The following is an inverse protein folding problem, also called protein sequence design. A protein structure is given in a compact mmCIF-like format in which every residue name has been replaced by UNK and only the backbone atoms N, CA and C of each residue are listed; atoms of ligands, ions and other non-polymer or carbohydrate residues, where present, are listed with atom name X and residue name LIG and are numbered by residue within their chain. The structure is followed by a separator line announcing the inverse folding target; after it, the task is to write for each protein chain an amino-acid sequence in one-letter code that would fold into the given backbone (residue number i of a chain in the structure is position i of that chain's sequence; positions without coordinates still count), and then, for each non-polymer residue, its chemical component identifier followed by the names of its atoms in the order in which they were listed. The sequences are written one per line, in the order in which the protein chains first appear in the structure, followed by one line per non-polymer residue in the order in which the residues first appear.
data_IF_349488726839
#
_entry.id   IF_349488726839
#
_cell.length_a   1.000
_cell.length_b   1.000
_cell.length_c   1.000
_cell.angle_alpha   90.00
_cell.angle_beta   90.00
_cell.angle_gamma   90.00
#
_symmetry.space_group_name_H-M   'P 1'
#
loop_
_entity.id
_entity.type
_entity.pdbx_description
1 polymer ?
#
# COMPACT_ATOMS: atom_id res chain seq x y z
N UNK A 1 12.90 -18.48 15.70
CA UNK A 1 13.35 -19.39 14.59
C UNK A 1 11.88 -20.69 15.10
N UNK A 2 10.98 -20.98 14.57
CA UNK A 2 10.46 -22.06 14.78
C UNK A 2 10.99 -23.33 13.85
N UNK A 3 10.73 -24.18 14.58
CA UNK A 3 11.16 -25.91 14.11
C UNK A 3 10.42 -26.14 12.55
N UNK A 4 12.07 -27.01 12.44
CA UNK A 4 12.13 -27.51 11.08
C UNK A 4 12.18 -26.77 10.34
N UNK A 5 12.64 -25.52 10.00
CA UNK A 5 13.21 -24.49 9.65
C UNK A 5 14.99 -25.06 8.66
N UNK A 6 14.74 -24.58 7.71
CA UNK A 6 16.17 -24.71 6.99
C UNK A 6 17.07 -23.17 6.58
N UNK A 7 18.00 -22.73 6.81
CA UNK A 7 18.95 -21.54 6.87
C UNK A 7 20.45 -22.38 6.00
N UNK A 8 19.77 -21.22 4.98
CA UNK A 8 21.64 -21.02 4.10
C UNK A 8 22.37 -20.39 4.61
N UNK A 9 23.92 -20.85 3.87
CA UNK A 9 24.84 -20.24 4.73
C UNK A 9 25.09 -18.55 4.38
N UNK A 10 25.13 -17.50 5.25
CA UNK A 10 25.51 -16.15 5.51
C UNK A 10 24.14 -15.66 5.47
N UNK A 11 23.26 -16.04 5.87
CA UNK A 11 21.39 -16.06 6.42
C UNK A 11 21.67 -15.10 7.79
N UNK A 12 21.41 -13.85 7.43
CA UNK A 12 21.09 -12.86 8.80
C UNK A 12 19.68 -12.64 8.70
N UNK A 13 19.36 -12.62 10.58
CA UNK A 13 18.27 -12.39 10.99
C UNK A 13 18.53 -10.89 12.16
N UNK A 14 18.09 -10.08 11.76
CA UNK A 14 17.65 -8.84 12.75
C UNK A 14 16.97 -8.89 13.78
N UNK A 15 17.23 -8.01 14.78
CA UNK A 15 16.88 -8.27 16.26
C UNK A 15 15.03 -8.22 16.13
N UNK A 16 14.74 -9.55 16.74
CA UNK A 16 13.47 -9.40 16.87
C UNK A 16 12.87 -10.27 15.54
N UNK A 17 13.80 -10.75 14.64
CA UNK A 17 12.93 -11.36 13.85
C UNK A 17 12.40 -12.19 14.24
N UNK A 18 11.37 -12.94 13.47
CA UNK A 18 10.56 -14.23 13.56
C UNK A 18 10.43 -15.13 12.22
N UNK A 19 10.44 -16.67 12.42
CA UNK A 19 10.80 -16.91 11.39
C UNK A 19 9.22 -18.20 11.56
N UNK A 20 8.33 -18.15 10.85
CA UNK A 20 7.38 -19.52 11.29
C UNK A 20 8.19 -20.84 10.84
N UNK A 21 7.55 -22.36 11.38
CA UNK A 21 7.75 -23.69 11.20
C UNK A 21 8.42 -23.69 9.66
N UNK A 22 8.77 -25.13 9.19
CA UNK A 22 9.18 -25.52 7.73
C UNK A 22 9.16 -24.65 7.40
N UNK A 23 10.45 -23.82 6.98
CA UNK A 23 10.72 -22.89 5.88
C UNK A 23 12.00 -22.89 5.59
N UNK A 24 12.36 -22.76 4.47
CA UNK A 24 13.89 -22.42 3.94
C UNK A 24 14.23 -21.34 3.48
N UNK A 25 15.00 -20.61 3.87
CA UNK A 25 15.45 -19.46 3.79
C UNK A 25 17.34 -19.60 3.25
N UNK A 26 17.45 -19.09 1.72
CA UNK A 26 18.52 -19.80 0.99
C UNK A 26 19.68 -18.89 1.74
N UNK A 27 20.93 -19.11 0.40
CA UNK A 27 22.16 -18.36 1.30
C UNK A 27 22.09 -16.88 0.99
N UNK A 28 22.66 -16.16 2.10
CA UNK A 28 23.17 -14.88 2.13
C UNK A 28 20.97 -14.42 2.02
N UNK A 29 20.64 -14.52 2.28
CA UNK A 29 18.96 -14.13 2.75
C UNK A 29 19.23 -13.53 3.82
N UNK A 30 18.81 -11.97 3.73
CA UNK A 30 18.60 -11.08 4.85
C UNK A 30 17.33 -10.59 5.65
N UNK A 31 16.86 -10.77 6.78
CA UNK A 31 15.63 -10.64 7.13
C UNK A 31 15.95 -9.05 8.63
N UNK A 32 14.91 -8.40 7.64
CA UNK A 32 15.49 -7.15 8.64
C UNK A 32 14.75 -7.15 10.17
N UNK A 33 15.26 -6.02 11.09
CA UNK A 33 14.68 -6.47 12.54
C UNK A 33 13.26 -6.35 12.52
N UNK A 34 12.30 -7.41 13.24
CA UNK A 34 11.04 -7.01 13.48
C UNK A 34 9.83 -7.28 12.15
N UNK A 35 10.97 -8.60 11.76
CA UNK A 35 9.95 -8.72 10.76
C UNK A 35 9.47 -10.27 10.88
N UNK A 36 8.72 -10.57 10.11
CA UNK A 36 7.97 -11.98 10.42
C UNK A 36 8.54 -12.58 9.15
N UNK A 37 8.90 -13.83 9.19
CA UNK A 37 8.50 -14.59 7.73
C UNK A 37 7.48 -15.89 7.72
N UNK A 38 6.80 -15.68 6.71
CA UNK A 38 5.81 -16.74 6.69
C UNK A 38 5.83 -17.64 5.12
N UNK A 39 6.95 -17.13 4.78
CA UNK A 39 7.27 -18.12 3.08
C UNK A 39 8.28 -18.10 3.17
N UNK A 40 9.00 -19.53 2.32
CA UNK A 40 10.79 -19.42 1.87
C UNK A 40 10.88 -18.46 1.15
N UNK A 41 12.49 -18.17 1.09
CA UNK A 41 13.06 -16.92 1.07
C UNK A 41 13.89 -17.38 0.26
N UNK A 42 14.06 -17.43 -1.42
CA UNK A 42 15.55 -17.12 -2.68
C UNK A 42 16.75 -16.73 -2.25
N UNK A 43 17.91 -17.14 -2.37
CA UNK A 43 19.17 -16.63 -2.10
C UNK A 43 19.33 -15.33 -2.35
N UNK A 44 20.13 -14.52 -1.21
CA UNK A 44 20.03 -13.06 -1.77
C UNK A 44 19.17 -12.31 -1.68
N UNK A 45 18.10 -12.79 -1.09
CA UNK A 45 16.70 -12.13 -1.11
C UNK A 45 16.94 -11.08 0.43
N UNK A 46 16.77 -9.97 0.82
CA UNK A 46 16.49 -8.70 1.55
C UNK A 46 15.26 -8.89 2.11
N UNK A 47 14.60 -8.77 3.16
CA UNK A 47 13.24 -9.02 3.11
C UNK A 47 13.13 -8.36 4.71
N UNK A 48 11.72 -7.62 4.29
CA UNK A 48 11.12 -6.84 5.47
C UNK A 48 9.51 -7.13 5.80
N UNK A 49 9.16 -6.24 7.30
CA UNK A 49 8.24 -6.60 7.52
C UNK A 49 6.88 -7.86 8.49
N UNK A 50 6.00 -7.20 8.77
CA UNK A 50 5.36 -8.63 9.09
C UNK A 50 3.88 -8.70 8.20
N UNK A 51 3.76 -9.42 7.37
CA UNK A 51 4.30 -10.31 7.28
C UNK A 51 5.44 -9.91 6.28
N UNK A 52 6.73 -10.62 6.36
CA UNK A 52 7.91 -10.19 5.27
C UNK A 52 7.87 -10.63 3.68
N UNK A 53 8.69 -9.26 2.98
CA UNK A 53 8.31 -9.36 1.33
C UNK A 53 9.88 -8.79 1.51
N UNK A 54 9.79 -8.92 -0.11
CA UNK A 54 11.18 -8.17 -0.45
C UNK A 54 10.95 -6.75 -0.04
N UNK A 55 12.06 -6.30 0.54
CA UNK A 55 12.52 -5.16 0.94
C UNK A 55 11.94 -4.09 0.30
N UNK A 56 12.14 -3.86 -0.78
CA UNK A 56 11.98 -3.10 -2.02
C UNK A 56 10.11 -2.84 -2.28
N UNK A 57 9.67 -3.79 -1.78
CA UNK A 57 8.17 -4.10 -2.47
C UNK A 57 7.45 -3.36 -0.68
N UNK A 58 8.22 -3.59 0.38
CA UNK A 58 7.68 -3.44 1.81
C UNK A 58 8.34 -1.58 1.77
N UNK A 59 9.20 -1.47 1.05
CA UNK A 59 9.23 0.16 1.79
C UNK A 59 8.81 1.23 0.93
N UNK A 60 8.44 0.49 -0.60
CA UNK A 60 7.22 1.53 -1.38
C UNK A 60 5.69 1.24 -0.73
N UNK A 61 5.09 0.16 0.15
CA UNK A 61 3.82 0.07 0.40
C UNK A 61 4.19 0.73 1.61
N UNK A 62 4.78 0.99 2.60
CA UNK A 62 5.32 2.12 3.17
C UNK A 62 5.16 3.18 3.33
N UNK A 63 5.96 3.91 2.29
CA UNK A 63 5.97 5.11 1.69
C UNK A 63 4.03 5.21 1.27
N UNK A 64 3.94 4.80 0.45
CA UNK A 64 2.63 5.14 0.62
C UNK A 64 1.17 5.50 1.74
N UNK A 65 1.49 3.98 2.98
CA UNK A 65 0.95 4.36 3.91
C UNK A 65 1.38 5.95 4.42
N UNK A 66 2.49 6.23 4.72
CA UNK A 66 3.14 7.48 5.13
C UNK A 66 2.79 8.98 4.31
N UNK A 67 2.08 8.77 2.96
CA UNK A 67 1.77 9.30 2.52
C UNK A 67 -0.21 9.73 2.63
N UNK A 68 -0.58 8.87 3.01
CA UNK A 68 -2.24 8.80 3.18
C UNK A 68 -2.81 10.03 3.82
N UNK A 69 -2.46 10.47 4.82
CA UNK A 69 -2.66 11.31 5.44
C UNK A 69 -3.04 12.56 4.38
N UNK A 70 -1.97 13.23 3.69
CA UNK A 70 -1.97 14.17 2.39
C UNK A 70 -2.75 14.19 1.45
N UNK A 71 -2.98 12.28 1.08
CA UNK A 71 -3.71 12.30 -0.09
C UNK A 71 -5.15 12.11 0.69
N UNK A 72 -5.72 11.77 1.81
CA UNK A 72 -6.71 12.54 2.18
C UNK A 72 -7.46 13.89 2.20
N UNK A 73 -6.56 14.84 2.89
CA UNK A 73 -6.59 16.07 2.65
C UNK A 73 -6.92 16.40 1.06
N UNK A 74 -6.31 15.82 -0.18
CA UNK A 74 -6.49 15.94 -1.68
C UNK A 74 -7.49 15.62 -2.16
N UNK A 75 -8.00 14.05 -1.75
CA UNK A 75 -9.46 13.86 -1.42
C UNK A 75 -10.87 14.91 -1.09
N UNK A 76 -10.70 15.51 0.45
CA UNK A 76 -11.43 16.36 1.04
C UNK A 76 -11.60 17.91 -0.25
N UNK A 77 -10.46 17.85 -0.59
CA UNK A 77 -10.21 19.29 -1.45
C UNK A 77 -10.66 18.97 -2.68
N UNK A 78 -10.71 18.04 -2.95
CA UNK A 78 -10.97 17.85 -4.64
C UNK A 78 -12.94 17.46 -4.58
N UNK A 79 -13.47 16.87 -3.21
CA UNK A 79 -15.12 16.94 -3.13
C UNK A 79 -15.40 18.23 -2.42
N UNK A 80 -15.02 18.85 -2.00
CA UNK A 80 -15.47 20.32 -1.77
C UNK A 80 -15.72 21.15 -2.88
N UNK A 81 -13.95 20.80 -3.89
CA UNK A 81 -14.67 21.47 -5.67
C UNK A 81 -15.26 20.91 -6.38
N UNK A 82 -16.11 19.54 -5.73
CA UNK A 82 -16.81 19.34 -6.76
C UNK A 82 -18.28 19.90 -6.42
N UNK A 83 -18.49 19.92 -4.89
CA UNK A 83 -19.56 20.56 -4.40
C UNK A 83 -20.01 22.05 -5.07
N UNK A 84 -18.50 22.57 -4.68
CA UNK A 84 -18.84 24.17 -5.12
C UNK A 84 -19.56 24.37 -6.99
N UNK A 85 -18.99 23.00 -7.81
CA UNK A 85 -19.11 23.47 -9.03
C UNK A 85 -20.53 22.66 -9.29
N UNK A 86 -20.74 21.95 -8.85
CA UNK A 86 -22.12 21.13 -9.09
C UNK A 86 -23.32 21.61 -8.54
N UNK A 87 -23.14 22.72 -7.58
CA UNK A 87 -23.79 23.40 -6.70
C UNK A 87 -24.17 25.19 -8.29
N UNK A 88 -22.78 25.51 -8.07
CA UNK A 88 -22.72 26.16 -9.28
C UNK A 88 -24.11 25.78 -10.56
N UNK A 89 -24.11 24.51 -10.81
CA UNK A 89 -24.39 24.32 -12.13
C UNK A 89 -26.11 24.29 -12.13
N UNK A 90 -26.55 24.23 -10.81
CA UNK A 90 -28.27 24.71 -10.28
C UNK A 90 -28.52 26.03 -10.82
N UNK A 91 -27.64 26.79 -11.36
CA UNK A 91 -28.92 28.04 -11.83
C UNK A 91 -28.28 28.53 -13.36
N UNK A 92 -28.14 27.15 -13.76
CA UNK A 92 -27.98 27.21 -15.39
C UNK A 92 -29.39 26.62 -16.29
N UNK A 93 -31.16 26.89 -15.67
CA UNK A 93 -31.69 26.41 -16.00
C UNK A 93 -32.85 27.52 -16.23
N UNK A 94 -32.25 28.80 -17.04
CA UNK A 94 -33.30 29.36 -16.82
C UNK A 94 -34.41 29.55 -18.01
N UNK A 95 -35.55 30.52 -18.22
CA UNK A 95 -36.84 29.82 -18.74
C UNK A 95 -37.15 29.54 -20.26
N UNK A 96 -37.77 28.54 -20.63
CA UNK A 96 -37.96 27.69 -21.91
C UNK A 96 -38.49 28.82 -22.91
N UNK A 97 -38.75 28.76 -23.80
CA UNK A 97 -39.20 29.67 -24.77
C UNK A 97 -40.43 29.32 -25.03
N UNK A 98 -41.63 30.20 -24.48
CA UNK A 98 -42.59 30.95 -24.68
C UNK A 98 -43.32 30.68 -26.53
N UNK A 99 -44.10 30.58 -26.49
CA UNK A 99 -44.90 30.88 -27.99
C UNK A 99 -44.03 30.32 -29.54
N UNK A 100 -45.00 29.07 -29.79
CA UNK A 100 -44.99 29.09 -31.70
C UNK A 100 -46.82 29.43 -31.60
N UNK A 101 -47.45 29.97 -31.92
CA UNK A 101 -48.86 30.06 -32.35
C UNK A 101 -48.70 30.09 -33.56
N UNK A 102 -49.77 29.59 -34.09
CA UNK A 102 -50.20 29.56 -36.01
C UNK A 102 -49.75 28.82 -36.60
N UNK A 103 -50.01 27.82 -37.59
CA UNK A 103 -50.04 26.90 -38.24
C UNK A 103 -51.20 25.91 -38.39
#
# INVERSE_FOLDING_TARGET
IAGSTRLGTGVFLGGQAGVIGHLELQDGVKVAAASAVFRDVPAGVTVSGQPARPNREFLRARASLERLPRWLDRVKELERRLDDLEGGQKGGEGPGPAAGSEG
#
